data_IF_390667567471
#
_entry.id   IF_390667567471
#
_cell.length_a   1.000
_cell.length_b   1.000
_cell.length_c   1.000
_cell.angle_alpha   90.00
_cell.angle_beta   90.00
_cell.angle_gamma   90.00
#
_symmetry.space_group_name_H-M   'P 1'
#
loop_
_entity.id
_entity.type
_entity.pdbx_description
1 polymer ?
#
# COMPACT_ATOMS: atom_id res chain seq x y z
N UNK A 1 -20.38 5.99 7.02
CA UNK A 1 -19.74 7.37 7.12
C UNK A 1 -18.89 7.53 5.87
N UNK A 2 -18.40 8.65 6.25
CA UNK A 2 -17.70 9.15 4.95
C UNK A 2 -16.38 9.14 5.45
N UNK A 3 -15.69 8.77 3.99
CA UNK A 3 -13.88 8.08 3.88
C UNK A 3 -13.30 9.11 2.89
N UNK A 4 -12.15 9.59 4.32
CA UNK A 4 -11.33 10.25 3.88
C UNK A 4 -10.15 10.00 2.80
N UNK A 5 -9.44 10.61 1.98
CA UNK A 5 -8.46 10.12 1.65
C UNK A 5 -7.58 11.41 0.83
N UNK A 6 -6.66 11.06 0.83
CA UNK A 6 -5.31 12.16 0.40
C UNK A 6 -5.19 12.40 -1.14
N UNK A 7 -5.18 12.96 -2.02
CA UNK A 7 -4.89 13.39 -3.52
C UNK A 7 -4.14 14.86 -3.56
N UNK A 8 -2.96 14.90 -3.81
CA UNK A 8 -2.20 15.72 -3.99
C UNK A 8 -1.70 16.74 -2.59
N UNK A 9 -1.98 15.86 -1.73
CA UNK A 9 -2.20 16.28 -0.12
C UNK A 9 -3.51 17.25 0.00
N UNK A 10 -4.19 17.35 -0.79
CA UNK A 10 -5.38 17.72 -0.40
C UNK A 10 -6.54 16.86 0.13
N UNK A 11 -7.24 16.52 1.20
CA UNK A 11 -8.40 16.06 2.05
C UNK A 11 -9.60 15.69 1.07
N UNK A 12 -9.86 14.79 0.64
CA UNK A 12 -10.95 14.17 -0.38
C UNK A 12 -12.00 13.41 0.84
N UNK A 13 -13.05 13.69 0.28
CA UNK A 13 -14.01 13.08 1.15
C UNK A 13 -14.60 12.34 0.30
N UNK A 14 -14.92 11.14 0.49
CA UNK A 14 -16.05 10.32 -0.08
C UNK A 14 -17.38 9.57 0.78
N UNK A 15 -18.11 9.29 -0.25
CA UNK A 15 -19.08 8.62 0.33
C UNK A 15 -19.17 6.85 -0.76
N UNK A 16 -19.16 5.94 0.43
CA UNK A 16 -19.16 4.64 -0.17
C UNK A 16 -20.52 4.20 -0.14
N UNK A 17 -21.44 3.58 -1.65
CA UNK A 17 -22.29 3.10 -1.72
C UNK A 17 -22.26 1.18 -1.68
N UNK A 18 -22.53 0.87 -0.73
CA UNK A 18 -21.51 -0.47 -1.22
C UNK A 18 -22.82 -1.65 -1.40
N UNK A 19 -23.79 -1.02 -1.64
CA UNK A 19 -25.30 -2.17 -2.56
C UNK A 19 -24.96 -1.73 -4.09
N UNK A 20 -24.70 -0.30 -4.61
CA UNK A 20 -24.28 0.08 -5.85
C UNK A 20 -22.61 -0.56 -6.27
N UNK A 21 -21.94 -1.13 -5.34
CA UNK A 21 -20.47 -1.10 -5.65
C UNK A 21 -19.78 0.63 -6.23
N UNK A 22 -20.46 1.70 -5.64
CA UNK A 22 -19.81 2.86 -5.97
C UNK A 22 -19.08 3.57 -4.84
N UNK A 23 -17.92 4.26 -5.33
CA UNK A 23 -17.56 5.22 -4.49
C UNK A 23 -17.51 6.63 -4.92
N UNK A 24 -18.46 8.15 -4.63
CA UNK A 24 -18.77 9.25 -4.73
C UNK A 24 -17.27 10.60 -4.01
N UNK A 25 -16.66 11.13 -4.98
CA UNK A 25 -16.35 11.92 -4.27
C UNK A 25 -17.43 13.42 -3.65
N UNK A 26 -17.15 13.49 -2.17
CA UNK A 26 -18.87 14.34 -1.91
C UNK A 26 -18.30 15.81 -2.29
N UNK A 27 -17.08 16.80 -2.82
CA UNK A 27 -17.30 17.67 -3.24
C UNK A 27 -17.35 17.55 -4.80
N UNK A 28 -16.99 16.70 -5.31
CA UNK A 28 -17.14 16.83 -7.17
C UNK A 28 -17.93 16.14 -7.37
N UNK A 29 -18.68 15.23 -7.26
CA UNK A 29 -19.73 14.18 -7.49
C UNK A 29 -19.36 13.02 -7.93
N UNK A 30 -17.90 13.07 -8.45
CA UNK A 30 -17.20 12.42 -9.21
C UNK A 30 -17.79 10.68 -8.39
N UNK A 31 -18.10 9.86 -9.52
CA UNK A 31 -17.96 8.63 -8.77
C UNK A 31 -17.42 7.71 -10.17
N UNK A 32 -16.92 6.26 -9.04
CA UNK A 32 -16.68 5.43 -9.93
C UNK A 32 -16.91 4.03 -9.25
N UNK A 33 -16.39 3.07 -9.92
CA UNK A 33 -16.83 1.76 -9.66
C UNK A 33 -16.14 1.25 -8.51
N UNK A 34 -16.39 0.82 -7.42
CA UNK A 34 -15.23 -0.23 -6.61
C UNK A 34 -15.68 -1.61 -6.32
N UNK A 35 -14.55 -2.70 -6.25
CA UNK A 35 -15.27 -4.13 -6.02
C UNK A 35 -14.32 -4.48 -4.55
N UNK A 36 -14.97 -5.63 -4.22
CA UNK A 36 -14.72 -5.97 -2.77
C UNK A 36 -14.12 -7.87 -3.41
N UNK A 37 -12.44 -7.42 -2.99
CA UNK A 37 -11.96 -8.63 -3.66
C UNK A 37 -11.93 -9.75 -2.41
N UNK A 38 -11.67 -10.45 -2.30
CA UNK A 38 -11.40 -11.75 -1.27
C UNK A 38 -10.31 -11.83 -0.96
N UNK A 39 -9.74 -11.54 0.38
CA UNK A 39 -8.85 -11.02 1.18
C UNK A 39 -7.47 -12.47 0.85
N UNK A 40 -6.72 -12.33 0.04
CA UNK A 40 -5.38 -13.33 0.55
C UNK A 40 -4.82 -13.00 1.79
N UNK A 41 -4.90 -13.64 3.39
CA UNK A 41 -4.12 -13.28 4.43
C UNK A 41 -2.58 -14.15 3.80
N UNK A 42 -1.58 -13.37 4.50
CA UNK A 42 -0.63 -14.25 4.12
C UNK A 42 -0.91 -15.19 5.23
N UNK A 43 0.14 -16.33 4.77
CA UNK A 43 -0.26 -17.78 5.86
C UNK A 43 0.40 -17.69 7.26
N UNK A 44 1.76 -16.68 6.79
CA UNK A 44 2.36 -16.03 7.98
C UNK A 44 2.10 -15.14 9.23
N UNK A 45 1.60 -15.19 10.66
CA UNK A 45 1.16 -14.04 10.65
C UNK A 45 1.69 -12.65 11.04
N UNK A 46 2.35 -12.63 10.28
CA UNK A 46 3.61 -12.06 10.36
C UNK A 46 3.58 -10.08 9.18
N UNK A 47 3.29 -9.15 9.52
CA UNK A 47 3.27 -7.62 9.42
C UNK A 47 4.27 -7.02 8.56
N UNK A 48 4.15 -6.45 7.71
CA UNK A 48 5.46 -5.39 7.46
C UNK A 48 4.96 -3.68 7.76
N UNK A 49 6.15 -3.49 7.91
CA UNK A 49 5.95 -1.83 8.33
C UNK A 49 7.19 -0.95 7.66
N UNK A 50 6.74 0.12 7.38
CA UNK A 50 7.61 1.20 7.12
C UNK A 50 8.13 2.43 8.37
N UNK A 51 9.06 2.86 8.60
CA UNK A 51 9.37 4.06 9.33
C UNK A 51 9.14 5.36 8.51
N UNK A 52 7.54 5.99 9.64
CA UNK A 52 7.14 7.38 9.10
C UNK A 52 8.08 8.82 9.30
N UNK A 53 7.92 10.06 8.69
CA UNK A 53 8.70 10.87 8.59
C UNK A 53 8.67 10.93 10.44
N UNK A 54 7.58 10.60 11.19
CA UNK A 54 7.93 11.17 12.89
C UNK A 54 8.79 10.12 13.30
N UNK A 55 9.36 8.80 12.72
CA UNK A 55 9.97 8.10 13.50
C UNK A 55 9.37 6.48 14.23
N UNK A 56 7.81 6.55 13.43
CA UNK A 56 6.79 6.04 13.97
C UNK A 56 7.06 4.72 12.96
N UNK A 57 6.85 3.22 13.68
CA UNK A 57 6.79 2.27 12.42
C UNK A 57 5.38 1.96 12.41
N UNK A 58 4.72 2.36 10.79
CA UNK A 58 3.34 2.21 10.59
C UNK A 58 3.18 0.86 10.09
N UNK A 59 1.79 0.33 9.73
CA UNK A 59 1.90 -0.88 8.82
C UNK A 59 1.10 -0.70 8.05
N UNK A 60 2.10 -0.94 7.16
CA UNK A 60 1.75 -1.38 5.45
C UNK A 60 -0.31 -1.67 5.63
N UNK A 61 -0.47 -1.24 4.33
CA UNK A 61 -2.22 -1.45 4.16
C UNK A 61 -1.71 -2.97 3.23
N UNK A 62 -3.10 -3.63 3.69
CA UNK A 62 -2.89 -4.88 3.38
C UNK A 62 -2.64 -5.66 2.30
N UNK A 63 -3.13 -4.99 1.24
CA UNK A 63 -2.99 -5.37 -0.25
C UNK A 63 -1.51 -5.11 -0.72
N UNK A 64 -0.82 -3.90 0.27
CA UNK A 64 0.42 -3.93 0.32
C UNK A 64 1.41 -4.97 0.43
N UNK A 65 0.75 -5.43 1.62
CA UNK A 65 2.05 -6.47 2.57
C UNK A 65 1.50 -7.42 2.11
N UNK A 66 0.52 -8.31 1.09
CA UNK A 66 0.62 -9.30 0.10
C UNK A 66 1.60 -9.45 -0.82
N UNK A 67 2.07 -8.14 -1.37
CA UNK A 67 2.67 -7.86 -2.14
C UNK A 67 4.38 -7.62 -1.74
N UNK A 68 3.92 -7.56 -0.85
CA UNK A 68 5.81 -7.39 -0.27
C UNK A 68 5.98 -8.55 0.60
N UNK A 69 5.13 -9.23 0.95
CA UNK A 69 5.30 -10.59 1.34
C UNK A 69 5.50 -11.63 0.19
N UNK A 70 4.56 -11.76 -0.66
CA UNK A 70 4.85 -12.67 -1.81
C UNK A 70 6.45 -12.49 -2.33
N UNK A 71 6.78 -11.03 -2.76
CA UNK A 71 8.11 -10.90 -3.43
C UNK A 71 9.21 -11.40 -2.09
N UNK A 72 9.13 -11.21 -0.92
CA UNK A 72 10.03 -12.06 0.30
C UNK A 72 10.09 -13.33 0.23
N UNK A 73 8.64 -13.92 0.07
CA UNK A 73 9.19 -15.41 0.02
C UNK A 73 9.50 -15.78 -1.24
N UNK A 74 9.31 -14.99 -2.20
CA UNK A 74 10.51 -15.74 -3.27
C UNK A 74 11.56 -15.35 -3.49
N UNK A 75 12.06 -14.28 -2.70
CA UNK A 75 13.42 -13.87 -2.77
C UNK A 75 14.18 -15.15 -1.59
N UNK A 76 13.33 -15.21 -0.36
CA UNK A 76 14.34 -16.24 0.46
C UNK A 76 13.91 -17.37 0.49
N UNK A 77 13.34 -17.87 -1.50
CA UNK A 77 13.35 -19.01 -1.61
C UNK A 77 14.78 -19.11 -3.20
N UNK A 78 15.09 -18.21 -2.71
CA UNK A 78 16.15 -18.22 -4.28
C UNK A 78 15.54 -18.28 -5.81
N UNK A 79 14.05 -17.83 -5.85
CA UNK A 79 13.07 -17.82 -6.86
C UNK A 79 12.85 -16.37 -7.25
N UNK A 80 13.16 -15.42 -6.75
CA UNK A 80 13.32 -14.55 -6.97
C UNK A 80 13.80 -12.91 -7.01
N UNK A 81 13.63 -12.09 -7.15
CA UNK A 81 14.72 -10.73 -6.79
C UNK A 81 14.58 -10.23 -5.50
N UNK A 82 15.89 -9.79 -5.23
CA UNK A 82 16.05 -9.37 -3.70
C UNK A 82 14.84 -7.73 -3.53
N UNK A 83 14.78 -7.40 -4.64
CA UNK A 83 13.81 -6.31 -4.77
C UNK A 83 12.38 -6.56 -5.41
N UNK A 84 11.36 -6.06 -4.70
CA UNK A 84 10.10 -5.71 -5.76
C UNK A 84 9.54 -4.39 -5.67
N UNK A 85 8.51 -4.03 -6.88
CA UNK A 85 7.96 -2.57 -7.21
C UNK A 85 6.55 -3.13 -6.22
N UNK A 86 6.34 -2.10 -5.67
CA UNK A 86 4.79 -2.03 -5.08
C UNK A 86 4.27 -0.73 -5.71
N UNK A 87 3.20 -1.00 -5.30
CA UNK A 87 2.12 0.44 -5.97
C UNK A 87 0.88 0.76 -4.93
N UNK A 88 1.20 1.55 -4.22
CA UNK A 88 0.01 1.76 -3.44
C UNK A 88 -1.69 2.23 -4.16
N UNK A 89 -2.75 1.60 -3.29
CA UNK A 89 -4.22 1.87 -3.82
C UNK A 89 -4.18 3.47 -3.60
N UNK A 90 -4.96 3.80 -5.35
CA UNK A 90 -4.98 5.44 -5.05
C UNK A 90 -3.90 6.51 -5.14
N UNK A 91 -2.15 6.16 -5.61
CA UNK A 91 -1.47 6.77 -5.42
C UNK A 91 -1.11 6.49 -7.01
N UNK A 92 0.15 7.42 -7.69
CA UNK A 92 0.39 7.10 -9.32
C UNK A 92 1.97 6.60 -9.16
N UNK A 93 2.82 6.85 -7.88
CA UNK A 93 3.99 6.86 -7.81
C UNK A 93 4.30 5.08 -7.68
N UNK A 94 5.53 4.40 -8.09
CA UNK A 94 5.82 2.98 -7.77
C UNK A 94 6.80 3.51 -7.47
N UNK A 95 6.49 2.42 -5.88
CA UNK A 95 8.12 2.16 -4.88
C UNK A 95 8.65 1.23 -5.18
N UNK A 96 10.16 1.07 -5.04
CA UNK A 96 10.82 0.16 -4.84
C UNK A 96 11.14 -0.53 -3.16
N UNK A 97 11.23 -1.93 -2.93
CA UNK A 97 11.25 -2.44 -1.68
C UNK A 97 12.57 -3.23 -1.79
N UNK A 98 13.49 -3.05 -1.41
CA UNK A 98 14.63 -3.86 -1.06
C UNK A 98 14.49 -4.75 0.31
N UNK A 99 14.97 -5.61 0.02
CA UNK A 99 14.69 -6.53 0.73
C UNK A 99 16.12 -6.86 2.09
N UNK A 100 17.16 -6.58 0.83
CA UNK A 100 18.84 -6.83 1.31
C UNK A 100 18.41 -5.69 2.66
N UNK A 101 18.77 -4.30 1.85
CA UNK A 101 18.99 -3.02 2.51
C UNK A 101 17.78 -2.47 3.64
N UNK A 102 16.75 -3.14 3.91
CA UNK A 102 15.48 -2.93 4.54
C UNK A 102 14.89 -1.51 4.44
N UNK A 103 14.87 -1.43 2.62
CA UNK A 103 14.25 0.31 2.78
C UNK A 103 13.30 0.16 1.22
N UNK A 104 12.38 1.14 1.61
CA UNK A 104 11.59 1.49 0.34
C UNK A 104 12.27 2.14 -0.09
N UNK A 105 11.98 2.70 -1.49
CA UNK A 105 12.69 3.79 -2.65
C UNK A 105 11.17 3.95 -3.25
N UNK A 106 10.89 5.68 -3.16
CA UNK A 106 9.99 6.04 -4.01
C UNK A 106 10.63 6.07 -5.21
N UNK A 107 10.52 5.82 -6.45
CA UNK A 107 11.24 5.46 -7.99
C UNK A 107 11.49 7.33 -8.60
N UNK A 108 10.50 7.84 -8.02
CA UNK A 108 10.41 9.04 -8.94
C UNK A 108 11.20 10.01 -7.63
N UNK A 109 10.94 10.57 -6.25
CA UNK A 109 11.35 11.10 -5.70
C UNK A 109 12.81 10.94 -4.66
N UNK A 110 13.07 9.64 -5.09
CA UNK A 110 14.06 9.09 -4.65
C UNK A 110 14.50 8.98 -3.02
N UNK A 111 13.10 9.38 -2.28
CA UNK A 111 12.89 9.43 -0.95
C UNK A 111 13.23 8.01 -0.06
N UNK A 112 13.45 7.49 0.81
CA UNK A 112 13.68 6.84 1.36
C UNK A 112 13.29 6.37 2.62
N UNK A 113 12.40 4.99 3.30
CA UNK A 113 12.03 5.16 4.47
C UNK A 113 12.63 3.35 4.81
N UNK A 114 12.51 2.92 5.88
CA UNK A 114 13.27 2.01 6.38
C UNK A 114 11.86 1.13 6.60
N UNK A 115 12.21 -0.05 6.43
CA UNK A 115 11.12 -1.22 6.25
C UNK A 115 11.80 -2.38 6.93
N UNK A 116 10.59 -2.83 7.88
CA UNK A 116 10.92 -4.16 8.90
C UNK A 116 9.76 -4.97 8.76
N UNK A 117 10.41 -6.46 9.14
CA UNK A 117 8.67 -7.58 8.96
C UNK A 117 8.74 -8.08 10.72
N UNK A 118 7.53 -8.08 11.55
CA UNK A 118 7.08 -8.43 12.54
C UNK A 118 5.95 -9.46 12.78
#
# INVERSE_FOLDING_TARGET
PPVTRYIDDTPQTYQIDFQKNRQMNTKTSYQRLIDRRPLQKPADNLNWFYCNEHGNWTRYELLVQNQIEQGFQLYRLDRGSSTVDIRFPGRPETYEIDFIRGQQTNKISKAKKKIKRE
#
